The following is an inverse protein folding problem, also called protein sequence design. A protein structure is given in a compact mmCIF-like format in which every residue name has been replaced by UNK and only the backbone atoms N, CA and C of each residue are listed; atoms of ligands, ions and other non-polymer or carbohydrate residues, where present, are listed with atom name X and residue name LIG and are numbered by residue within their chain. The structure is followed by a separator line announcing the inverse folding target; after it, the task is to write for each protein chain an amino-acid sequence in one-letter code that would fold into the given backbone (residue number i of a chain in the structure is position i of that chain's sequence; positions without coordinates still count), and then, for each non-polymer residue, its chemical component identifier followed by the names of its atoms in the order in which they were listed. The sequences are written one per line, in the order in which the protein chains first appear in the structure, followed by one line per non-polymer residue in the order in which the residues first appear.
data_IF_386661760370
#
_entry.id   IF_386661760370
#
_cell.length_a   1.000
_cell.length_b   1.000
_cell.length_c   1.000
_cell.angle_alpha   90.00
_cell.angle_beta   90.00
_cell.angle_gamma   90.00
#
_symmetry.space_group_name_H-M   'P 1'
#
loop_
_entity.id
_entity.type
_entity.pdbx_description
1 polymer ?
#
# COMPACT_ATOMS: atom_id res chain seq x y z
N UNK A 1 18.01 2.78 -14.49
CA UNK A 1 17.48 4.25 -14.14
C UNK A 1 17.92 4.41 -12.51
N UNK A 2 18.82 5.38 -12.61
CA UNK A 2 19.39 5.84 -10.96
C UNK A 2 18.32 6.46 -9.85
N UNK A 3 18.93 7.01 -8.64
CA UNK A 3 17.96 7.24 -7.78
C UNK A 3 17.59 8.85 -8.05
N UNK A 4 17.93 9.47 -8.70
CA UNK A 4 17.74 10.66 -8.98
C UNK A 4 16.62 10.77 -10.47
N UNK A 5 16.54 10.14 -11.29
CA UNK A 5 15.71 10.06 -12.28
C UNK A 5 14.02 9.19 -11.45
N UNK A 6 14.49 8.01 -10.83
CA UNK A 6 13.38 7.83 -9.85
C UNK A 6 12.32 9.28 -9.16
N UNK A 7 13.44 9.40 -8.26
CA UNK A 7 13.02 10.81 -7.33
C UNK A 7 12.32 11.96 -8.45
N UNK A 8 13.22 12.49 -9.73
CA UNK A 8 12.50 13.42 -10.73
C UNK A 8 10.66 12.70 -11.55
N UNK A 9 11.12 11.39 -11.68
CA UNK A 9 10.14 10.69 -12.38
C UNK A 9 8.69 10.40 -11.32
N UNK A 10 8.82 10.18 -10.01
CA UNK A 10 7.70 10.28 -8.84
C UNK A 10 7.02 11.48 -8.91
N UNK A 11 7.50 12.89 -9.31
CA UNK A 11 7.05 13.92 -8.79
C UNK A 11 6.18 14.45 -9.50
N UNK A 12 6.25 13.67 -11.14
CA UNK A 12 5.55 14.10 -12.65
C UNK A 12 4.12 14.22 -12.39
N UNK A 13 4.10 15.40 -13.01
CA UNK A 13 2.62 15.62 -13.03
C UNK A 13 1.86 14.67 -14.15
N UNK A 14 2.75 13.73 -14.76
CA UNK A 14 1.47 12.07 -15.68
C UNK A 14 2.08 10.74 -14.68
N UNK A 15 1.03 10.45 -14.66
CA UNK A 15 0.68 9.22 -13.86
C UNK A 15 1.68 8.16 -14.28
N UNK A 16 1.35 8.14 -15.40
CA UNK A 16 2.09 6.75 -16.21
C UNK A 16 3.48 6.88 -15.64
N UNK A 17 4.39 8.25 -16.05
CA UNK A 17 5.22 7.84 -15.17
C UNK A 17 5.58 7.80 -13.46
N UNK A 18 4.68 7.99 -12.49
CA UNK A 18 4.83 7.44 -11.60
C UNK A 18 4.59 6.11 -11.38
N UNK A 19 3.58 5.86 -12.13
CA UNK A 19 3.61 4.59 -12.41
C UNK A 19 4.83 3.32 -12.61
N UNK A 20 5.65 4.12 -13.54
CA UNK A 20 6.95 3.36 -13.86
C UNK A 20 8.03 3.46 -13.19
N UNK A 21 7.92 4.49 -11.99
CA UNK A 21 8.59 4.38 -10.90
C UNK A 21 8.25 3.67 -10.01
N UNK A 22 7.02 3.18 -9.56
CA UNK A 22 6.88 2.10 -8.56
C UNK A 22 6.71 0.80 -8.71
N UNK A 23 6.76 0.35 -10.52
CA UNK A 23 7.01 -0.63 -11.03
C UNK A 23 8.57 -1.21 -11.05
N UNK A 24 9.51 -0.22 -11.57
CA UNK A 24 10.56 -0.35 -11.39
C UNK A 24 11.03 -0.58 -9.70
N UNK A 25 10.53 0.12 -8.78
CA UNK A 25 10.42 -0.15 -7.15
C UNK A 25 9.93 -1.25 -6.83
N UNK A 26 9.03 -1.52 -7.16
CA UNK A 26 8.82 -3.13 -6.81
C UNK A 26 9.77 -4.04 -7.56
N UNK A 27 10.08 -4.30 -8.70
CA UNK A 27 11.28 -4.47 -9.38
C UNK A 27 12.36 -5.11 -8.63
N UNK A 28 12.83 -3.56 -8.07
CA UNK A 28 14.39 -3.12 -7.31
C UNK A 28 13.72 -4.12 -6.01
N UNK A 29 12.99 -3.82 -5.25
CA UNK A 29 12.33 -4.47 -3.64
C UNK A 29 12.20 -5.68 -3.70
N UNK A 30 12.07 -6.63 -5.00
CA UNK A 30 12.06 -8.24 -4.77
C UNK A 30 13.50 -8.53 -4.80
N UNK A 31 14.38 -7.94 -5.40
CA UNK A 31 15.73 -8.37 -5.53
C UNK A 31 16.88 -7.92 -4.49
N UNK A 32 16.53 -6.74 -3.69
CA UNK A 32 17.28 -6.35 -2.98
C UNK A 32 17.97 -7.42 -1.49
N UNK A 33 18.94 -6.81 -1.18
CA UNK A 33 19.50 -6.99 -0.16
C UNK A 33 18.96 -6.35 1.06
N UNK A 34 18.92 -5.06 1.22
CA UNK A 34 17.97 -4.25 1.87
C UNK A 34 16.94 -3.58 1.24
N UNK A 35 15.70 -3.95 2.45
CA UNK A 35 14.61 -2.98 1.65
C UNK A 35 14.23 -2.06 2.41
N UNK A 36 15.16 -1.68 3.22
CA UNK A 36 15.11 -0.54 3.87
C UNK A 36 14.92 0.85 3.53
N UNK A 37 16.11 1.07 2.22
CA UNK A 37 16.12 2.11 1.56
C UNK A 37 14.68 2.42 0.73
N UNK A 38 14.17 1.26 0.16
CA UNK A 38 13.25 1.15 -1.34
C UNK A 38 11.76 1.18 -0.07
N UNK A 39 11.56 1.13 0.93
CA UNK A 39 10.25 1.44 1.76
C UNK A 39 10.60 2.89 2.29
N UNK A 40 11.64 3.29 2.66
CA UNK A 40 11.94 4.68 3.21
C UNK A 40 11.29 5.64 1.69
N UNK A 41 11.82 5.18 0.09
CA UNK A 41 11.59 5.85 -0.86
C UNK A 41 10.11 5.97 -1.07
N UNK A 42 9.39 5.15 -0.53
CA UNK A 42 8.19 4.72 -0.86
C UNK A 42 7.58 5.87 0.29
N UNK A 43 7.55 5.86 1.19
CA UNK A 43 7.12 6.70 1.96
C UNK A 43 7.55 8.20 1.82
N UNK A 44 8.58 8.35 1.73
CA UNK A 44 8.75 9.71 1.58
C UNK A 44 8.17 10.65 -0.23
N UNK A 45 7.54 8.90 -0.90
CA UNK A 45 6.78 9.64 -1.95
C UNK A 45 5.32 9.74 -1.90
N UNK A 46 4.81 9.38 -0.82
CA UNK A 46 3.72 8.74 -0.65
C UNK A 46 2.47 9.98 -0.90
N UNK A 47 2.99 11.49 -1.19
CA UNK A 47 2.52 12.37 -1.15
C UNK A 47 1.99 12.46 -2.90
N UNK A 48 2.98 11.44 -3.51
CA UNK A 48 2.50 11.36 -5.00
C UNK A 48 1.81 10.33 -5.47
N UNK A 49 1.89 9.55 -4.30
CA UNK A 49 1.20 8.08 -4.61
C UNK A 49 -0.70 8.29 -4.91
N UNK A 50 -0.82 9.26 -5.45
CA UNK A 50 -1.84 10.21 -5.05
C UNK A 50 -3.26 9.77 -6.38
N UNK A 51 -3.17 8.23 -6.78
CA UNK A 51 -4.06 7.97 -7.72
C UNK A 51 -4.28 5.91 -7.29
N UNK A 52 -5.58 5.83 -7.54
CA UNK A 52 -5.80 4.33 -6.44
C UNK A 52 -4.93 3.19 -7.58
N UNK A 53 -4.95 3.57 -8.93
CA UNK A 53 -3.91 2.64 -9.79
C UNK A 53 -2.47 2.17 -9.01
N UNK A 54 -2.10 3.73 -8.56
CA UNK A 54 -0.74 3.67 -7.91
C UNK A 54 -0.86 3.04 -6.64
N UNK A 55 -1.64 3.59 -5.72
CA UNK A 55 -1.81 2.54 -4.72
C UNK A 55 -1.71 1.23 -4.89
N UNK A 56 -2.78 0.82 -5.82
CA UNK A 56 -3.32 -0.51 -5.99
C UNK A 56 -2.04 -1.39 -6.17
N UNK A 57 -1.39 -1.23 -7.04
CA UNK A 57 -0.33 -1.98 -8.12
C UNK A 57 1.16 -2.08 -7.08
N UNK A 58 1.20 -0.89 -6.30
CA UNK A 58 2.46 -1.09 -5.32
C UNK A 58 2.42 -1.00 -3.58
N UNK A 59 1.07 -0.45 -3.34
CA UNK A 59 1.36 -0.49 -1.51
C UNK A 59 1.99 -1.68 -0.99
N UNK A 60 1.01 -2.66 -1.32
CA UNK A 60 0.77 -4.19 -0.72
C UNK A 60 2.15 -4.94 -1.18
N UNK A 61 2.85 -4.98 -2.75
CA UNK A 61 4.39 -5.04 -2.86
C UNK A 61 5.90 -4.33 -2.07
N UNK A 62 5.47 -3.38 -1.40
CA UNK A 62 6.37 -2.88 -0.87
C UNK A 62 6.20 -2.33 1.03
N UNK A 63 5.54 -1.81 1.14
CA UNK A 63 4.91 -1.26 2.45
C UNK A 63 4.46 -2.59 2.91
N UNK A 64 3.76 -3.68 2.59
CA UNK A 64 3.18 -4.96 2.78
C UNK A 64 3.70 -5.57 3.20
N UNK A 65 5.38 -5.93 2.32
CA UNK A 65 6.21 -6.84 2.31
C UNK A 65 7.12 -6.32 3.47
N UNK A 66 7.41 -4.93 3.59
CA UNK A 66 8.06 -4.56 4.42
C UNK A 66 7.70 -4.95 6.08
N UNK A 67 6.42 -4.82 6.62
CA UNK A 67 5.74 -4.48 7.41
C UNK A 67 5.21 -6.44 7.71
N UNK A 68 5.32 -6.80 7.12
CA UNK A 68 5.42 -8.60 7.17
C UNK A 68 5.66 -8.42 9.08
N UNK A 69 6.92 -8.48 8.82
CA UNK A 69 7.34 -9.03 10.38
C UNK A 69 8.15 -7.74 11.70
N UNK A 70 7.23 -6.46 11.41
CA UNK A 70 7.36 -5.64 12.13
C UNK A 70 6.03 -4.74 12.50
N UNK A 71 6.55 -4.14 13.30
CA UNK A 71 5.06 -2.90 13.70
C UNK A 71 4.34 -2.12 13.12
N UNK A 72 2.86 -2.74 12.91
CA UNK A 72 2.34 -1.82 12.08
C UNK A 72 1.23 -0.70 12.11
N UNK A 73 2.30 -0.23 13.42
CA UNK A 73 1.69 1.23 13.63
C UNK A 73 1.04 2.10 13.23
N UNK A 74 2.29 2.43 11.71
CA UNK A 74 2.11 3.92 10.95
C UNK A 74 0.84 3.20 10.15
N UNK A 75 0.24 2.14 9.31
CA UNK A 75 -0.85 1.97 8.59
C UNK A 75 -2.09 1.78 9.69
N UNK A 76 -1.94 2.41 11.26
CA UNK A 76 -3.48 2.55 11.86
C UNK A 76 -3.22 4.52 11.98
N UNK A 77 -2.03 4.74 11.96
CA UNK A 77 -2.16 6.20 11.44
C UNK A 77 -2.52 6.21 10.24
N UNK A 78 -2.48 5.89 9.30
CA UNK A 78 -2.66 6.27 7.92
C UNK A 78 -3.75 6.52 7.89
N UNK A 79 -4.76 5.23 8.35
CA UNK A 79 -6.25 5.19 8.67
C UNK A 79 -7.02 6.62 9.13
N UNK A 80 -6.50 7.34 9.90
CA UNK A 80 -6.73 8.33 10.58
C UNK A 80 -6.38 9.97 9.97
N UNK A 81 -5.63 9.86 8.73
CA UNK A 81 -5.14 10.62 7.39
C UNK A 81 -6.87 11.20 7.16
N UNK A 82 -6.56 12.74 6.39
CA UNK A 82 -7.76 13.54 5.92
C UNK A 82 -7.23 13.26 4.28
N UNK A 83 -6.52 12.41 3.94
CA UNK A 83 -5.94 12.39 2.62
C UNK A 83 -6.56 10.81 2.41
N UNK A 84 -7.07 10.98 0.92
CA UNK A 84 -7.97 9.50 0.62
C UNK A 84 -7.04 8.00 0.27
N UNK A 85 -5.99 8.63 -0.30
CA UNK A 85 -5.09 7.98 -0.67
C UNK A 85 -4.14 6.99 0.63
N UNK A 86 -3.74 7.93 1.17
CA UNK A 86 -3.35 7.61 2.49
C UNK A 86 -3.95 6.65 3.23
N UNK A 87 -5.07 6.85 3.41
CA UNK A 87 -6.48 5.79 4.03
C UNK A 87 -6.12 4.52 3.19
N UNK A 88 -6.31 4.02 2.10
CA UNK A 88 -6.41 3.89 0.87
C UNK A 88 -5.14 2.73 0.56
N UNK A 89 -4.36 3.41 1.31
CA UNK A 89 -2.72 2.42 1.33
C UNK A 89 -2.93 1.66 2.89
N UNK A 90 -3.60 2.31 3.94
CA UNK A 90 -3.37 1.92 4.79
C UNK A 90 -4.16 0.34 5.30
N UNK A 91 -5.30 0.29 4.09
CA UNK A 91 -6.22 -0.82 3.75
C UNK A 91 -5.24 -2.05 2.79
N UNK A 92 -5.23 -1.11 1.65
CA UNK A 92 -4.55 -2.20 0.53
C UNK A 92 -3.12 -3.04 0.67
N UNK A 93 -2.08 -2.04 1.81
CA UNK A 93 -0.97 -2.97 2.13
C UNK A 93 -0.94 -4.68 2.68
N UNK A 94 -2.49 -4.17 3.11
CA UNK A 94 -2.79 -5.47 3.94
C UNK A 94 -3.40 -6.85 3.10
N UNK A 95 -3.06 -6.71 1.86
CA UNK A 95 -3.09 -7.44 0.92
C UNK A 95 -2.10 -8.69 0.97
N UNK A 96 -0.92 -7.99 1.50
CA UNK A 96 0.56 -8.72 1.93
C UNK A 96 0.03 -10.12 2.72
N UNK A 97 -0.53 -9.68 3.50
CA UNK A 97 -0.56 -10.28 4.96
C UNK A 97 -1.79 -10.71 4.80
N UNK A 98 -2.49 -11.03 3.74
CA UNK A 98 -3.98 -12.01 3.37
C UNK A 98 -3.66 -13.12 2.66
N UNK A 99 -2.92 -12.47 1.51
CA UNK A 99 -2.12 -13.91 0.94
C UNK A 99 -1.12 -14.85 1.68
N UNK A 100 -0.46 -14.11 2.85
CA UNK A 100 0.12 -14.96 3.87
C UNK A 100 -0.81 -15.79 5.24
N UNK A 101 -2.29 -15.45 5.19
CA UNK A 101 -3.11 -15.90 5.93
C UNK A 101 -2.90 -15.04 7.24
N UNK A 102 -2.73 -14.03 7.42
CA UNK A 102 -2.70 -13.14 8.49
C UNK A 102 -3.90 -12.18 8.13
N UNK A 103 -4.97 -12.36 8.81
CA UNK A 103 -6.17 -11.59 8.37
C UNK A 103 -6.72 -10.66 9.85
N UNK A 104 -6.08 -10.69 11.18
CA UNK A 104 -6.14 -9.65 12.01
C UNK A 104 -6.22 -8.19 11.74
N UNK A 105 -5.15 -7.37 11.62
CA UNK A 105 -4.69 -6.33 10.70
C UNK A 105 -5.96 -6.03 9.85
N UNK A 106 -5.79 -7.04 8.88
CA UNK A 106 -7.29 -6.16 7.75
C UNK A 106 -8.02 -5.99 8.35
N UNK A 107 -8.69 -6.74 9.35
CA UNK A 107 -10.52 -6.79 9.88
C UNK A 107 -9.99 -5.47 11.17
N UNK A 108 -8.70 -5.60 11.41
CA UNK A 108 -8.81 -4.37 12.65
C UNK A 108 -9.02 -2.74 11.31
N UNK A 109 -8.16 -2.62 10.42
CA UNK A 109 -8.27 -1.54 9.66
C UNK A 109 -9.27 -1.31 9.24
N UNK A 110 -10.33 -2.88 8.88
CA UNK A 110 -11.18 -2.03 7.99
C UNK A 110 -12.43 -2.11 8.65
N UNK A 111 -12.85 -2.07 10.20
CA UNK A 111 -13.17 -2.25 11.46
C UNK A 111 -13.00 0.03 11.57
N UNK A 112 -11.81 0.68 11.43
CA UNK A 112 -11.68 1.74 11.59
C UNK A 112 -11.95 2.34 10.26
N UNK A 113 -12.27 1.85 8.77
CA UNK A 113 -12.28 2.75 7.87
C UNK A 113 -14.00 2.49 7.37
N UNK A 114 -14.65 1.38 7.56
CA UNK A 114 -15.63 0.69 7.59
C UNK A 114 -16.82 2.16 7.27
N UNK A 115 -16.81 3.08 8.11
CA UNK A 115 -17.50 4.85 7.60
C UNK A 115 -16.76 5.26 6.83
N UNK A 116 -15.62 5.39 6.25
CA UNK A 116 -15.00 6.49 5.74
C UNK A 116 -16.31 6.36 4.25
N UNK A 117 -16.56 8.03 4.15
CA UNK A 117 -17.42 8.89 3.25
C UNK A 117 -16.84 8.90 2.10
N UNK A 118 -15.95 8.15 1.25
CA UNK A 118 -15.12 8.29 -0.06
C UNK A 118 -15.76 7.42 -0.61
N UNK A 119 -16.72 6.66 -1.74
CA UNK A 119 -16.91 5.25 -2.38
C UNK A 119 -15.73 4.56 -2.74
N UNK A 120 -14.91 5.56 -2.52
CA UNK A 120 -13.16 4.70 -3.41
C UNK A 120 -12.74 3.90 -2.29
N UNK A 121 -12.97 4.44 -0.87
CA UNK A 121 -12.57 3.46 0.14
C UNK A 121 -13.53 2.55 0.28
N UNK A 122 -15.06 2.28 0.25
CA UNK A 122 -16.60 1.89 -0.09
C UNK A 122 -15.51 0.10 -0.52
N UNK A 123 -14.97 0.61 -1.92
CA UNK A 123 -14.35 -0.53 -3.16
C UNK A 123 -13.01 -0.85 -2.24
N UNK A 124 -12.35 -0.20 -1.63
CA UNK A 124 -10.60 -1.08 -1.35
C UNK A 124 -11.01 -1.73 0.53
N UNK A 125 -12.35 -1.07 1.42
CA UNK A 125 -12.56 -1.92 2.30
C UNK A 125 -12.79 -3.24 1.91
N UNK A 126 -13.97 -3.32 1.10
CA UNK A 126 -14.71 -4.41 0.50
C UNK A 126 -14.26 -5.53 -0.03
N UNK A 127 -13.19 -5.05 -1.34
CA UNK A 127 -12.11 -5.64 -1.64
C UNK A 127 -11.55 -6.30 -0.36
N UNK A 128 -10.77 -5.98 0.10
CA UNK A 128 -9.53 -6.51 1.00
C UNK A 128 -10.79 -7.48 2.01
N UNK A 129 -11.78 -7.04 2.41
CA UNK A 129 -12.84 -8.29 3.32
C UNK A 129 -13.08 -9.48 2.37
N UNK A 130 -13.45 -9.18 1.22
CA UNK A 130 -13.43 -10.15 0.26
C UNK A 130 -12.46 -10.74 0.07
N UNK A 131 -11.25 -10.61 0.16
CA UNK A 131 -10.13 -11.49 -0.38
C UNK A 131 -9.76 -12.22 1.34
N UNK A 132 -10.12 -11.48 2.31
CA UNK A 132 -9.57 -12.05 3.50
C UNK A 132 -10.31 -12.99 3.63
N UNK A 133 -11.80 -12.71 3.69
CA UNK A 133 -12.94 -13.61 3.92
C UNK A 133 -13.27 -15.66 2.89
N UNK A 134 -12.22 -15.12 1.65
CA UNK A 134 -11.41 -15.97 0.75
C UNK A 134 -10.47 -16.89 1.93
N UNK A 135 -9.80 -16.39 2.44
CA UNK A 135 -8.73 -17.28 3.23
C UNK A 135 -9.19 -17.72 4.13
N UNK A 136 -10.02 -16.93 5.07
CA UNK A 136 -10.90 -17.22 6.38
C UNK A 136 -11.63 -18.93 6.22
N UNK A 137 -12.76 -18.65 4.94
CA UNK A 137 -13.39 -19.77 4.71
C UNK A 137 -12.61 -21.29 4.96
N UNK A 138 -11.12 -21.04 4.31
CA UNK A 138 -10.48 -22.13 4.10
C UNK A 138 -9.92 -22.95 5.38
N UNK A 139 -9.67 -22.24 6.47
CA UNK A 139 -9.20 -22.94 7.52
C UNK A 139 -10.54 -23.64 8.18
#
# INVERSE_FOLDING_TARGET
MDMEDLSRLITSEFNEEKFLVLAILIMQYQTAQDKEFLYNFYLNSIKHVNNWNLVDASAHHIIGAYLWDKEKDYLFTLTKSEILWERRIAIVVTWYFIKNNTLNTTFEIAKLLLNDKHDLMYKAVGWMLREAGKKDAKQ
#
